data_IF_557058830542
#
_entry.id   IF_557058830542
#
_cell.length_a   1.000
_cell.length_b   1.000
_cell.length_c   1.000
_cell.angle_alpha   90.00
_cell.angle_beta   90.00
_cell.angle_gamma   90.00
#
_symmetry.space_group_name_H-M   'P 1'
#
loop_
_entity.id
_entity.type
_entity.pdbx_description
1 polymer ?
#
# COMPACT_ATOMS: atom_id res chain seq x y z
N UNK A 1 -13.67 0.38 5.07
CA UNK A 1 -13.51 1.61 4.10
C UNK A 1 -12.36 2.18 5.23
N UNK A 2 -11.53 3.16 4.96
CA UNK A 2 -10.61 3.97 5.60
C UNK A 2 -11.14 5.32 5.55
N UNK A 3 -11.50 6.00 6.47
CA UNK A 3 -11.75 7.68 6.69
C UNK A 3 -10.81 8.72 7.50
N UNK A 4 -10.13 9.33 6.86
CA UNK A 4 -9.33 10.39 7.36
C UNK A 4 -10.20 11.97 7.92
N UNK A 5 -10.16 12.62 8.66
CA UNK A 5 -10.81 13.67 9.03
C UNK A 5 -9.84 14.65 9.81
N UNK A 6 -9.45 15.94 8.90
CA UNK A 6 -8.98 17.24 9.52
C UNK A 6 -6.76 16.65 9.86
N UNK A 7 -7.20 15.42 9.37
CA UNK A 7 -5.80 15.40 9.67
C UNK A 7 -4.41 16.11 10.18
N UNK A 8 -3.65 16.59 10.89
CA UNK A 8 -2.37 17.00 10.74
C UNK A 8 -1.26 16.22 11.25
N UNK A 9 -0.14 16.06 10.34
CA UNK A 9 1.00 15.38 11.60
C UNK A 9 2.72 16.34 11.37
N UNK A 10 3.34 16.62 12.24
CA UNK A 10 4.11 17.35 12.22
C UNK A 10 5.66 16.46 12.38
N UNK A 11 6.64 16.89 11.96
CA UNK A 11 7.91 16.72 12.24
C UNK A 11 8.54 17.43 12.77
N UNK A 12 8.62 17.58 14.09
CA UNK A 12 9.08 19.04 14.59
C UNK A 12 8.65 20.11 13.90
N UNK A 13 9.09 21.23 13.44
CA UNK A 13 8.82 22.25 12.88
C UNK A 13 7.77 22.22 11.41
N UNK A 14 8.06 21.29 11.08
CA UNK A 14 7.78 21.13 9.71
C UNK A 14 6.60 20.24 9.48
N UNK A 15 5.62 20.81 9.04
CA UNK A 15 4.15 19.84 8.72
C UNK A 15 4.31 19.48 7.67
N UNK A 16 3.68 18.06 8.08
CA UNK A 16 3.97 16.90 6.46
C UNK A 16 2.66 16.70 5.85
N UNK A 17 1.24 16.69 6.79
CA UNK A 17 0.26 16.49 6.45
C UNK A 17 -0.60 17.72 7.05
N UNK A 18 -1.42 18.08 6.15
CA UNK A 18 -2.18 19.62 6.91
C UNK A 18 -3.71 19.70 6.57
N UNK A 19 -4.38 19.16 7.28
CA UNK A 19 -5.99 18.94 7.44
C UNK A 19 -6.15 18.46 6.43
N UNK A 20 -5.94 16.88 5.93
CA UNK A 20 -6.21 16.45 4.93
C UNK A 20 -7.85 15.44 5.59
N UNK A 21 -8.70 15.58 4.68
CA UNK A 21 -9.81 14.68 5.09
C UNK A 21 -10.40 13.96 3.68
N UNK A 22 -10.33 12.81 4.03
CA UNK A 22 -10.87 11.95 2.42
C UNK A 22 -11.65 10.37 3.23
N UNK A 23 -11.93 9.88 2.30
CA UNK A 23 -12.51 8.26 2.22
C UNK A 23 -12.14 7.96 1.26
N UNK A 24 -11.42 6.06 1.57
CA UNK A 24 -11.16 5.20 0.47
C UNK A 24 -12.22 4.36 0.59
N UNK A 25 -12.95 4.09 0.20
CA UNK A 25 -14.22 2.80 0.02
C UNK A 25 -13.49 1.72 -0.54
N UNK A 26 -14.36 0.46 0.10
CA UNK A 26 -14.18 -1.00 0.03
C UNK A 26 -14.34 -1.20 -1.14
N UNK A 27 -13.27 -2.19 -1.87
CA UNK A 27 -12.97 -2.80 -3.18
C UNK A 27 -12.64 -1.48 -4.33
N UNK A 28 -12.30 0.02 -3.70
CA UNK A 28 -11.65 0.92 -4.38
C UNK A 28 -10.29 0.88 -4.33
N UNK A 29 -9.61 0.86 -5.98
CA UNK A 29 -8.49 1.12 -6.20
C UNK A 29 -7.90 3.14 -6.38
N UNK A 30 -7.30 3.50 -5.40
CA UNK A 30 -6.91 4.78 -5.33
C UNK A 30 -5.69 5.12 -5.61
N UNK A 31 -5.01 6.01 -6.21
CA UNK A 31 -3.66 6.31 -6.90
C UNK A 31 -3.61 7.09 -6.23
N UNK A 32 -2.84 7.47 -4.41
CA UNK A 32 -2.38 8.90 -3.72
C UNK A 32 -1.28 9.26 -4.77
N UNK A 33 -1.32 10.57 -5.30
CA UNK A 33 -0.43 10.88 -6.65
C UNK A 33 0.53 12.25 -5.51
N UNK A 34 1.69 12.62 -6.13
CA UNK A 34 2.57 14.10 -5.68
C UNK A 34 4.11 13.91 -6.02
N UNK A 35 4.27 15.15 -5.78
CA UNK A 35 5.97 15.20 -5.59
C UNK A 35 6.48 14.64 -4.07
N UNK A 36 7.83 14.02 -4.55
CA UNK A 36 8.90 14.06 -3.72
C UNK A 36 8.30 14.78 -2.58
N UNK A 37 8.14 14.34 -1.10
CA UNK A 37 7.86 15.30 0.22
C UNK A 37 6.29 15.96 0.32
N UNK A 38 5.83 16.00 -0.76
CA UNK A 38 4.18 16.41 -0.39
C UNK A 38 3.35 15.73 1.04
N UNK A 39 3.77 14.46 1.54
CA UNK A 39 3.13 14.03 2.71
C UNK A 39 2.58 12.79 2.12
N UNK A 40 2.57 12.23 0.96
CA UNK A 40 2.16 10.97 1.01
C UNK A 40 2.16 9.44 1.72
N UNK A 41 3.41 9.08 2.05
CA UNK A 41 3.56 8.81 2.76
C UNK A 41 3.46 8.67 4.29
N UNK A 42 3.52 9.56 4.81
CA UNK A 42 3.01 10.23 6.10
C UNK A 42 1.87 9.97 5.99
N UNK A 43 1.06 10.01 5.28
CA UNK A 43 -0.70 10.12 5.51
C UNK A 43 -1.08 8.55 5.64
N UNK A 44 -0.41 7.82 4.90
CA UNK A 44 -0.67 6.57 4.38
C UNK A 44 -0.43 5.10 5.74
N UNK A 45 0.82 6.20 6.10
CA UNK A 45 1.13 5.71 7.73
C UNK A 45 0.49 5.21 8.97
N UNK A 46 -0.62 6.57 8.14
CA UNK A 46 -1.73 6.66 9.69
C UNK A 46 -3.19 5.47 9.43
N UNK A 47 -3.26 5.04 8.32
CA UNK A 47 -3.55 3.70 8.19
C UNK A 47 -4.22 3.27 8.62
N UNK A 48 -3.23 2.47 9.18
CA UNK A 48 -2.67 0.77 10.21
C UNK A 48 -1.62 1.41 11.59
N UNK A 49 -1.68 2.87 11.70
CA UNK A 49 -1.41 3.27 13.00
C UNK A 49 -0.03 3.20 13.00
N UNK A 50 0.95 3.25 12.07
CA UNK A 50 2.53 3.36 12.08
C UNK A 50 3.22 4.83 12.55
N UNK A 51 1.89 5.72 12.07
CA UNK A 51 1.64 7.09 12.99
C UNK A 51 0.82 7.75 13.32
N UNK A 52 1.12 8.16 14.66
CA UNK A 52 -0.20 9.07 15.04
C UNK A 52 -0.56 10.20 14.67
N UNK A 53 -1.48 10.76 14.41
CA UNK A 53 -1.99 12.17 14.02
C UNK A 53 -1.82 13.15 15.40
N UNK A 54 -1.00 14.12 15.10
CA UNK A 54 -1.16 15.52 16.25
C UNK A 54 -2.31 16.04 15.94
N UNK A 55 -3.57 15.99 15.30
CA UNK A 55 -4.58 16.73 14.72
C UNK A 55 -5.22 15.62 13.79
N UNK A 56 -6.77 15.63 14.60
CA UNK A 56 -7.71 15.05 13.60
C UNK A 56 -7.96 13.10 13.65
N UNK A 57 -8.67 12.55 12.54
CA UNK A 57 -8.36 11.07 13.34
C UNK A 57 -8.53 10.43 11.96
N UNK A 58 -7.91 9.32 12.14
CA UNK A 58 -8.03 8.25 11.11
C UNK A 58 -9.11 6.76 11.78
N UNK A 59 -10.04 6.43 10.66
CA UNK A 59 -10.88 5.02 11.63
C UNK A 59 -10.74 4.43 10.41
N UNK A 60 -10.75 2.95 10.84
CA UNK A 60 -10.61 2.09 9.76
C UNK A 60 -11.77 1.06 10.24
N UNK A 61 -12.49 0.45 8.82
CA UNK A 61 -13.94 -0.16 9.22
C UNK A 61 -14.72 0.74 10.61
N UNK A 62 -14.82 1.81 10.78
CA UNK A 62 -16.01 2.59 11.83
C UNK A 62 -15.21 2.73 13.18
N UNK A 63 -13.62 1.89 12.97
CA UNK A 63 -13.22 1.83 14.24
C UNK A 63 -11.92 2.79 14.16
N UNK A 64 -11.78 3.77 15.71
CA UNK A 64 -10.40 4.85 15.67
C UNK A 64 -9.33 3.88 15.33
N UNK A 65 -8.56 4.32 14.54
CA UNK A 65 -6.91 2.87 14.72
C UNK A 65 -6.30 3.23 15.68
N UNK A 66 -6.40 4.72 16.58
CA UNK A 66 -6.14 4.44 17.73
C UNK A 66 -6.38 3.91 19.10
N UNK A 67 -7.34 3.57 18.82
CA UNK A 67 -8.43 2.75 20.05
C UNK A 67 -8.25 1.22 19.77
N UNK A 68 -7.94 0.87 18.72
CA UNK A 68 -7.17 -0.52 18.27
C UNK A 68 -6.30 -0.78 17.20
N UNK A 69 -4.93 -0.54 17.43
CA UNK A 69 -3.76 -1.03 16.40
C UNK A 69 -4.15 -2.51 15.98
N UNK A 70 -4.12 -3.00 16.67
CA UNK A 70 -4.11 -4.91 16.08
C UNK A 70 -5.65 -4.74 15.01
N UNK A 71 -6.36 -4.10 15.21
CA UNK A 71 -7.43 -4.31 14.56
C UNK A 71 -7.23 -3.24 12.80
N UNK A 72 -6.67 -2.50 13.17
CA UNK A 72 -6.36 -1.91 12.07
C UNK A 72 -5.35 -2.40 11.38
N UNK A 73 -4.03 -2.63 11.63
CA UNK A 73 -2.71 -3.58 11.10
C UNK A 73 -3.63 -4.72 10.55
N UNK A 74 -4.88 -5.40 10.82
CA UNK A 74 -5.26 -6.36 10.24
C UNK A 74 -5.75 -5.92 8.68
N UNK A 75 -6.61 -5.28 9.27
CA UNK A 75 -7.40 -4.63 8.17
C UNK A 75 -6.66 -3.94 6.96
N UNK A 76 -5.83 -3.09 7.27
CA UNK A 76 -4.71 -2.54 6.35
C UNK A 76 -3.25 -3.30 5.99
N UNK A 77 -2.92 -3.67 5.47
CA UNK A 77 -1.68 -4.30 4.97
C UNK A 77 -1.03 -2.95 4.26
N UNK A 78 0.28 -3.40 4.79
CA UNK A 78 1.16 -2.56 4.07
C UNK A 78 2.43 -2.78 3.44
N UNK A 79 3.02 -2.23 1.90
CA UNK A 79 4.21 -2.64 1.18
C UNK A 79 4.80 -1.34 1.44
N UNK A 80 6.16 -1.35 2.06
CA UNK A 80 7.11 -0.47 2.28
C UNK A 80 7.97 0.20 0.67
N UNK A 81 7.93 1.50 0.32
CA UNK A 81 8.65 1.97 -0.66
C UNK A 81 10.56 0.95 -0.68
N UNK A 82 10.58 0.35 0.55
CA UNK A 82 12.52 -0.74 0.25
C UNK A 82 11.70 -2.09 0.96
N UNK A 83 11.27 -2.90 0.00
CA UNK A 83 10.77 -4.53 0.38
C UNK A 83 11.91 -4.59 1.52
N UNK A 84 13.38 -4.44 1.39
CA UNK A 84 14.14 -5.26 2.12
C UNK A 84 14.25 -4.65 3.50
N UNK A 85 13.59 -3.78 3.72
CA UNK A 85 13.45 -2.94 5.25
C UNK A 85 12.00 -4.14 6.00
N UNK A 86 11.19 -4.71 5.43
CA UNK A 86 10.00 -5.82 5.77
C UNK A 86 10.45 -6.81 6.02
N UNK A 87 11.71 -7.49 5.45
CA UNK A 87 11.93 -8.77 5.30
C UNK A 87 12.44 -9.11 6.73
N UNK A 88 11.34 -10.06 7.36
CA UNK A 88 11.58 -10.48 8.86
C UNK A 88 12.45 -11.74 8.86
N UNK A 89 12.52 -12.70 7.84
CA UNK A 89 12.76 -14.13 7.60
C UNK A 89 13.84 -14.36 6.82
N UNK A 90 14.48 -15.90 6.75
CA UNK A 90 15.50 -16.07 5.97
C UNK A 90 14.92 -17.10 4.77
N UNK A 91 14.05 -17.39 5.02
CA UNK A 91 13.18 -17.99 3.39
C UNK A 91 11.96 -17.34 3.02
N UNK A 92 11.54 -17.44 1.66
CA UNK A 92 10.36 -16.59 0.79
C UNK A 92 8.85 -17.36 2.26
N UNK A 93 8.84 -18.34 2.33
CA UNK A 93 7.95 -19.17 3.12
C UNK A 93 7.80 -18.74 4.70
N UNK A 94 8.94 -18.42 5.62
CA UNK A 94 8.88 -17.98 6.63
C UNK A 94 8.84 -16.40 6.67
N UNK A 95 9.43 -16.09 5.73
CA UNK A 95 8.67 -14.27 5.46
C UNK A 95 7.27 -13.84 5.62
N UNK A 96 6.58 -14.98 4.20
CA UNK A 96 5.07 -14.62 3.83
C UNK A 96 4.04 -15.04 5.36
N UNK A 97 5.13 -16.51 6.00
CA UNK A 97 4.03 -17.11 7.02
C UNK A 97 4.15 -15.59 8.28
N UNK A 98 5.36 -15.33 8.75
CA UNK A 98 5.02 -13.71 9.97
C UNK A 98 3.66 -13.36 10.47
N UNK A 99 3.19 -12.99 8.98
CA UNK A 99 1.87 -11.92 9.07
C UNK A 99 0.77 -13.26 10.18
N UNK A 100 0.84 -14.10 9.42
CA UNK A 100 -0.71 -14.92 9.91
C UNK A 100 -0.05 -15.73 11.33
N UNK A 101 1.25 -16.03 11.32
CA UNK A 101 1.67 -16.28 12.61
C UNK A 101 1.30 -15.91 13.89
N UNK A 102 1.45 -14.09 13.81
CA UNK A 102 0.86 -13.21 14.41
C UNK A 102 -0.73 -13.18 14.82
N UNK A 103 -1.66 -13.68 14.15
CA UNK A 103 -2.93 -13.80 13.99
C UNK A 103 -3.25 -15.00 14.86
N UNK A 104 -2.25 -15.52 15.47
CA UNK A 104 -2.49 -17.04 15.82
C UNK A 104 -3.06 -18.26 15.46
N UNK A 105 -3.25 -17.81 13.42
CA UNK A 105 -3.94 -18.80 13.19
C UNK A 105 -3.52 -20.39 12.66
N UNK A 106 -3.57 -21.10 12.90
CA UNK A 106 -3.35 -22.63 13.00
C UNK A 106 -2.81 -23.04 12.08
N UNK A 107 -2.00 -23.74 12.12
CA UNK A 107 -0.68 -24.34 11.01
C UNK A 107 -1.41 -24.79 9.19
N UNK A 108 -1.96 -25.52 9.48
CA UNK A 108 -2.75 -25.93 8.33
C UNK A 108 -3.55 -24.19 7.72
N UNK A 109 -3.85 -23.39 8.52
CA UNK A 109 -4.47 -22.85 7.72
C UNK A 109 -3.18 -21.67 7.25
N UNK A 110 -2.44 -21.20 8.09
CA UNK A 110 -0.80 -20.99 7.52
C UNK A 110 -0.13 -21.21 6.60
N UNK A 111 -0.15 -22.29 6.12
CA UNK A 111 0.31 -23.54 5.30
C UNK A 111 -0.61 -23.02 3.69
N UNK A 112 -2.05 -23.11 4.32
CA UNK A 112 -3.02 -22.66 3.28
C UNK A 112 -2.92 -21.40 2.66
N UNK A 113 -3.07 -20.07 3.04
CA UNK A 113 -2.48 -18.89 2.99
C UNK A 113 -1.36 -18.56 2.17
N UNK A 114 -0.10 -19.06 3.25
CA UNK A 114 1.32 -18.68 2.27
C UNK A 114 0.99 -19.46 0.91
N UNK A 115 0.60 -20.42 0.73
CA UNK A 115 0.61 -21.02 -0.77
C UNK A 115 -0.59 -20.11 -1.49
N UNK A 116 -1.16 -19.92 -1.39
CA UNK A 116 -2.32 -18.96 -2.12
C UNK A 116 -1.80 -17.39 -2.62
N UNK A 117 -1.08 -17.09 -1.44
CA UNK A 117 -0.82 -15.60 -1.23
C UNK A 117 0.68 -15.69 -2.36
N UNK A 118 1.78 -16.94 -2.23
CA UNK A 118 2.64 -17.19 -3.05
C UNK A 118 2.18 -17.31 -4.71
N UNK A 119 0.99 -17.97 -4.63
CA UNK A 119 0.68 -18.31 -6.32
C UNK A 119 0.04 -17.10 -7.14
N UNK A 120 -0.79 -16.47 -6.11
CA UNK A 120 -0.91 -14.96 -6.27
C UNK A 120 -0.09 -13.94 -7.11
N UNK A 121 1.00 -14.15 -6.34
CA UNK A 121 2.16 -13.10 -6.95
C UNK A 121 3.44 -14.14 -8.12
N UNK A 122 3.14 -15.13 -8.27
CA UNK A 122 3.66 -15.82 -9.17
C UNK A 122 5.12 -16.48 -8.68
N UNK A 123 5.13 -16.75 -7.40
CA UNK A 123 5.84 -17.45 -6.84
C UNK A 123 5.92 -18.89 -6.09
N UNK A 124 5.00 -19.03 -6.35
CA UNK A 124 4.47 -20.73 -6.46
C UNK A 124 5.93 -21.72 -6.21
N UNK A 125 5.90 -22.35 -5.14
CA UNK A 125 7.06 -23.46 -5.73
C UNK A 125 8.22 -22.80 -5.24
N UNK A 126 8.76 -21.43 -4.71
CA UNK A 126 9.80 -21.02 -4.09
C UNK A 126 9.87 -20.29 -2.53
N UNK A 127 9.49 -21.62 -2.22
CA UNK A 127 8.92 -21.44 -0.57
C UNK A 127 10.19 -21.54 -0.08
N UNK A 128 10.82 -22.38 -0.34
CA UNK A 128 12.28 -22.49 0.37
C UNK A 128 13.60 -21.67 0.10
N UNK A 129 12.81 -21.15 -1.19
CA UNK A 129 14.32 -19.90 -1.78
C UNK A 129 15.16 -19.03 -0.78
N UNK A 130 15.89 -18.77 -0.95
CA UNK A 130 16.51 -17.75 0.53
C UNK A 130 15.86 -16.21 0.15
N UNK A 131 15.42 -15.36 0.78
CA UNK A 131 15.10 -14.02 0.57
C UNK A 131 16.07 -12.92 0.00
N UNK A 132 17.63 -13.22 0.50
CA UNK A 132 18.73 -12.26 0.40
C UNK A 132 19.20 -12.86 -1.23
N UNK A 133 19.14 -13.91 -1.56
CA UNK A 133 18.94 -14.24 -2.94
C UNK A 133 17.91 -13.48 -4.30
N UNK A 134 17.16 -13.06 -3.40
CA UNK A 134 15.86 -12.70 -4.55
C UNK A 134 16.46 -11.41 -5.73
N UNK A 135 15.70 -11.14 -6.66
CA UNK A 135 15.71 -9.88 -7.18
C UNK A 135 15.25 -8.73 -6.69
N UNK A 136 15.02 -7.36 -7.12
CA UNK A 136 14.27 -6.99 -6.60
C UNK A 136 12.97 -6.78 -6.82
N UNK A 137 12.66 -7.50 -8.04
CA UNK A 137 11.04 -7.57 -8.61
C UNK A 137 10.75 -8.87 -7.87
N UNK A 138 11.44 -9.77 -7.44
CA UNK A 138 10.76 -10.96 -6.71
C UNK A 138 10.61 -11.08 -5.24
N UNK A 139 11.32 -10.16 -4.60
CA UNK A 139 11.56 -9.22 -3.18
C UNK A 139 10.34 -8.39 -2.76
N UNK A 140 9.91 -7.78 -4.04
CA UNK A 140 8.54 -7.12 -3.95
C UNK A 140 7.14 -7.94 -3.77
N UNK A 141 7.34 -8.82 -5.03
CA UNK A 141 6.21 -10.07 -4.74
C UNK A 141 6.25 -10.65 -3.35
N UNK A 142 7.48 -10.65 -3.05
CA UNK A 142 7.43 -11.75 -1.55
C UNK A 142 6.59 -10.67 -0.77
N UNK A 143 7.26 -9.26 -0.60
CA UNK A 143 6.19 -8.39 0.55
C UNK A 143 5.08 -8.09 0.17
N UNK A 144 4.43 -8.27 -0.93
CA UNK A 144 3.11 -8.30 -1.55
C UNK A 144 2.59 -9.82 -1.00
N UNK A 145 3.02 -10.95 -1.27
CA UNK A 145 2.20 -11.71 -0.70
C UNK A 145 2.23 -12.28 0.56
N UNK A 146 3.42 -11.54 1.44
CA UNK A 146 3.25 -11.58 3.18
C UNK A 146 2.04 -10.47 3.49
N UNK A 147 1.79 -9.48 2.85
CA UNK A 147 0.36 -8.64 3.21
C UNK A 147 -0.49 -9.45 2.92
N UNK A 148 -0.58 -9.81 1.61
CA UNK A 148 -2.18 -10.64 1.16
C UNK A 148 -2.01 -11.92 1.94
N UNK A 149 -1.03 -12.80 2.60
CA UNK A 149 -1.54 -13.83 3.87
C UNK A 149 -1.74 -13.37 5.17
N UNK A 150 -2.11 -12.19 5.08
CA UNK A 150 -2.61 -11.67 6.79
C UNK A 150 -4.36 -11.63 5.99
N UNK A 151 -4.29 -11.71 4.36
CA UNK A 151 -6.19 -11.23 4.35
C UNK A 151 -6.68 -9.74 4.26
N UNK A 152 -6.20 -8.68 4.38
CA UNK A 152 -6.48 -7.76 4.75
C UNK A 152 -7.29 -6.77 3.58
N UNK A 153 -8.33 -6.17 4.33
CA UNK A 153 -9.62 -5.54 3.72
C UNK A 153 -9.13 -4.11 2.61
N UNK A 154 -7.89 -3.53 2.99
CA UNK A 154 -6.76 -3.02 2.42
C UNK A 154 -5.52 -2.98 1.97
N UNK A 155 -4.77 -3.11 0.80
CA UNK A 155 -3.14 -3.23 0.52
C UNK A 155 -2.96 -1.59 0.31
N UNK A 156 -2.18 -1.28 0.56
CA UNK A 156 -1.35 -0.01 0.79
C UNK A 156 -0.11 -0.38 0.21
N UNK A 157 0.18 0.28 -0.87
CA UNK A 157 1.33 -0.34 -1.47
C UNK A 157 2.63 1.78 -1.75
N UNK A 158 3.39 1.69 -0.83
CA UNK A 158 4.25 2.71 -1.11
C UNK A 158 5.22 2.78 -1.99
N UNK A 159 5.23 3.27 -3.82
CA UNK A 159 5.94 3.54 -4.22
C UNK A 159 6.56 1.94 -4.86
N UNK A 160 5.63 1.07 -5.32
CA UNK A 160 6.03 -0.29 -5.20
C UNK A 160 6.82 -0.47 -6.61
N UNK A 161 6.67 0.26 -7.79
CA UNK A 161 7.40 0.25 -8.77
C UNK A 161 8.76 0.97 -8.97
N UNK A 162 9.23 1.62 -7.64
CA UNK A 162 10.24 2.63 -7.84
C UNK A 162 11.77 1.62 -7.91
N UNK A 163 12.46 1.52 -8.78
CA UNK A 163 13.62 0.58 -8.97
C UNK A 163 13.37 -0.41 -9.84
N UNK A 164 12.45 -0.71 -9.95
CA UNK A 164 12.20 -2.25 -11.05
C UNK A 164 12.40 -1.53 -12.21
N UNK A 165 12.73 -2.54 -13.34
CA UNK A 165 12.82 -2.72 -14.56
C UNK A 165 11.26 -2.79 -15.45
N UNK A 166 11.10 -2.42 -16.58
CA UNK A 166 9.97 -2.61 -16.93
C UNK A 166 9.25 -4.08 -16.71
N UNK A 167 9.83 -5.16 -17.32
CA UNK A 167 9.54 -6.39 -17.03
C UNK A 167 8.83 -6.56 -15.63
N UNK A 168 9.85 -5.95 -14.60
CA UNK A 168 9.40 -6.34 -13.16
C UNK A 168 8.11 -5.67 -13.21
N UNK A 169 8.27 -4.50 -13.02
CA UNK A 169 6.92 -3.46 -13.36
C UNK A 169 5.76 -4.05 -13.43
N UNK A 170 5.43 -4.47 -14.99
CA UNK A 170 4.33 -5.39 -15.40
C UNK A 170 3.98 -6.38 -14.69
N UNK A 171 5.11 -7.02 -14.21
CA UNK A 171 4.36 -8.65 -12.84
C UNK A 171 3.74 -8.22 -12.56
N UNK A 172 4.26 -6.74 -11.17
CA UNK A 172 3.91 -6.37 -10.39
C UNK A 172 2.34 -5.75 -10.69
N UNK A 173 2.38 -4.74 -11.73
CA UNK A 173 0.94 -4.67 -11.84
C UNK A 173 0.30 -5.69 -12.60
N UNK A 174 0.12 -6.62 -13.25
CA UNK A 174 -0.54 -7.25 -13.62
C UNK A 174 -1.42 -8.44 -12.47
N UNK A 175 -0.29 -8.38 -11.10
CA UNK A 175 -1.10 -8.99 -9.75
C UNK A 175 -1.66 -7.91 -9.45
N UNK A 176 -1.17 -7.21 -8.95
CA UNK A 176 -2.16 -6.13 -7.91
C UNK A 176 -3.63 -6.08 -9.31
N UNK A 177 -3.64 -5.86 -10.40
CA UNK A 177 -5.11 -5.98 -10.82
C UNK A 177 -5.68 -6.98 -10.53
N UNK A 178 -5.02 -8.03 -10.75
CA UNK A 178 -5.88 -10.03 -10.48
C UNK A 178 -6.52 -10.00 -9.45
N UNK A 179 -5.86 -9.28 -8.02
CA UNK A 179 -6.13 -9.09 -6.90
C UNK A 179 -7.44 -7.93 -6.86
N UNK A 180 -7.15 -6.67 -7.55
CA UNK A 180 -8.67 -5.54 -7.46
C UNK A 180 -9.82 -6.15 -7.76
N UNK A 181 -9.25 -7.42 -9.33
CA UNK A 181 -10.81 -7.76 -9.82
C UNK A 181 -11.33 -8.72 -8.98
N UNK A 182 -10.36 -9.05 -8.02
CA UNK A 182 -11.24 -9.81 -7.22
C UNK A 182 -11.66 -9.51 -5.48
N UNK A 183 -11.64 -8.34 -5.68
CA UNK A 183 -12.58 -7.65 -4.65
C UNK A 183 -11.28 -6.90 -3.59
N UNK A 184 -9.94 -7.40 -3.60
CA UNK A 184 -9.24 -6.37 -3.05
C UNK A 184 -9.06 -5.21 -3.20
N UNK A 185 -9.27 -4.24 -1.93
CA UNK A 185 -8.79 -2.65 -2.03
C UNK A 185 -7.61 -2.16 -2.22
N UNK A 186 -7.20 -1.26 -3.04
CA UNK A 186 -5.99 -0.51 -3.01
C UNK A 186 -5.50 0.59 -2.90
N UNK A 187 -4.59 1.36 -2.03
CA UNK A 187 -3.99 2.44 -2.10
C UNK A 187 -2.87 2.46 -2.83
N UNK A 188 -2.50 2.52 -3.69
CA UNK A 188 -1.05 2.96 -4.31
C UNK A 188 -0.67 4.38 -4.22
N UNK A 189 0.68 4.73 -3.98
CA UNK A 189 1.01 5.58 -3.63
C UNK A 189 2.20 5.78 -4.49
N UNK A 190 2.19 6.78 -5.55
CA UNK A 190 3.61 7.33 -6.57
C UNK A 190 3.38 8.82 -6.80
N UNK A 191 4.70 8.97 -7.19
CA UNK A 191 4.94 10.32 -7.99
C UNK A 191 5.08 10.11 -9.67
N UNK A 192 4.58 9.12 -10.19
CA UNK A 192 4.52 8.74 -11.27
C UNK A 192 3.17 7.50 -11.80
N UNK A 193 2.19 8.02 -12.43
CA UNK A 193 0.91 7.20 -12.69
C UNK A 193 0.78 7.10 -14.41
N UNK A 194 1.59 6.73 -14.73
CA UNK A 194 1.83 6.19 -15.98
C UNK A 194 1.45 5.16 -16.52
N UNK A 195 2.20 4.05 -15.22
CA UNK A 195 1.96 2.42 -15.41
C UNK A 195 0.59 2.20 -14.64
N UNK A 196 0.09 2.85 -13.45
CA UNK A 196 -1.33 2.47 -12.88
C UNK A 196 -2.37 3.62 -13.14
N UNK A 197 -2.34 4.89 -14.11
CA UNK A 197 -3.58 5.50 -14.22
C UNK A 197 -4.97 4.12 -14.65
N UNK A 198 -4.70 3.15 -15.74
CA UNK A 198 -5.67 2.78 -16.31
C UNK A 198 -6.41 2.02 -15.08
N UNK A 199 -5.73 1.23 -13.98
CA UNK A 199 -6.01 0.74 -12.86
C UNK A 199 -6.80 1.31 -11.95
N UNK A 200 -6.55 2.38 -11.43
CA UNK A 200 -7.46 3.65 -10.75
C UNK A 200 -8.74 4.13 -11.06
N UNK A 201 -9.47 3.85 -9.75
CA UNK A 201 -10.98 4.16 -9.53
C UNK A 201 -10.73 5.79 -9.64
N UNK A 202 -9.96 6.13 -8.49
CA UNK A 202 -9.25 7.66 -7.99
C UNK A 202 -8.33 7.68 -8.04
N UNK A 203 -7.99 9.26 -8.14
CA UNK A 203 -6.79 9.67 -8.01
C UNK A 203 -6.77 10.75 -7.02
N UNK A 204 -6.28 10.65 -6.04
CA UNK A 204 -6.04 12.11 -5.25
C UNK A 204 -4.91 12.32 -5.12
N UNK A 205 -4.15 13.97 -5.31
CA UNK A 205 -3.16 14.71 -5.19
C UNK A 205 -2.89 15.14 -4.29
N UNK A 206 -1.82 15.26 -3.69
CA UNK A 206 -1.36 15.76 -2.32
C UNK A 206 0.18 16.63 -2.82
N UNK A 207 -0.30 17.61 -2.63
CA UNK A 207 0.85 19.21 -2.70
C UNK A 207 0.97 19.47 -1.16
N UNK A 208 2.24 20.03 -0.55
CA UNK A 208 2.33 20.70 0.77
C UNK A 208 1.25 20.04 1.82
N UNK A 209 1.21 18.84 2.04
CA UNK A 209 0.46 18.35 2.93
C UNK A 209 -0.66 18.47 2.81
N UNK A 210 -1.40 18.97 1.74
CA UNK A 210 -2.98 18.90 1.32
C UNK A 210 -3.31 18.64 0.41
N UNK A 211 -5.04 17.98 0.34
CA UNK A 211 -5.19 17.39 -0.84
C UNK A 211 -5.44 18.29 -1.94
N UNK A 212 -5.11 18.09 -2.74
CA UNK A 212 -5.33 19.24 -4.24
C UNK A 212 -5.91 18.88 -5.76
N UNK A 213 -6.14 17.55 -5.52
CA UNK A 213 -7.01 16.61 -6.40
C UNK A 213 -7.45 15.58 -5.92
N UNK A 214 -8.47 15.80 -6.50
CA UNK A 214 -9.62 13.88 -5.77
C UNK A 214 -10.83 14.32 -6.57
N UNK A 215 -10.33 12.89 -7.59
CA UNK A 215 -11.24 13.12 -8.69
C UNK A 215 -11.12 11.47 -9.55
N UNK A 216 -11.96 11.33 -10.83
CA UNK A 216 -11.91 9.70 -11.53
C UNK A 216 -10.42 10.44 -12.03
N UNK A 217 -9.87 9.25 -13.40
CA UNK A 217 -8.27 9.45 -13.46
C UNK A 217 -8.73 10.12 -14.52
N UNK A 218 -9.57 10.25 -15.66
CA UNK A 218 -9.63 11.35 -16.64
C UNK A 218 -10.02 13.01 -16.15
N UNK A 219 -10.19 12.81 -14.60
CA UNK A 219 -10.27 14.78 -14.34
C UNK A 219 -9.17 15.27 -14.00
N UNK A 220 -8.62 14.13 -13.29
CA UNK A 220 -7.12 14.47 -12.89
C UNK A 220 -6.08 14.68 -13.28
N UNK A 221 -5.64 14.30 -14.80
CA UNK A 221 -4.63 13.94 -15.60
C UNK A 221 -4.43 15.31 -16.18
N UNK A 222 -5.20 16.51 -15.86
CA UNK A 222 -4.94 17.95 -16.02
C UNK A 222 -3.97 18.83 -15.19
N UNK A 223 -4.60 17.99 -14.22
CA UNK A 223 -4.21 18.83 -12.63
C UNK A 223 -2.56 18.36 -11.83
N UNK A 224 -2.54 16.96 -12.44
CA UNK A 224 -1.23 16.09 -11.90
C UNK A 224 0.05 17.20 -12.12
N UNK A 225 0.05 17.30 -13.49
CA UNK A 225 1.74 18.03 -14.31
C UNK A 225 1.86 19.18 -13.12
N UNK A 226 0.92 20.04 -12.38
CA UNK A 226 1.35 21.14 -11.75
C UNK A 226 2.23 20.99 -10.59
N UNK A 227 1.71 19.41 -9.72
CA UNK A 227 1.92 19.19 -8.47
C UNK A 227 3.14 18.24 -8.73
N UNK A 228 4.13 18.23 -9.72
CA UNK A 228 4.94 17.47 -10.17
C UNK A 228 5.10 15.99 -9.89
N UNK A 229 3.66 15.55 -10.61
CA UNK A 229 3.76 14.27 -10.99
C UNK A 229 3.59 14.14 -12.43
N UNK A 230 3.97 12.95 -12.40
CA UNK A 230 4.61 11.96 -14.74
C UNK A 230 2.75 11.93 -14.61
N UNK A 231 2.63 12.15 -15.73
CA UNK A 231 1.15 11.47 -16.36
C UNK A 231 1.66 11.04 -17.61
N UNK A 232 1.25 10.12 -18.31
CA UNK A 232 0.95 9.39 -19.56
C UNK A 232 0.87 10.81 -20.23
N UNK A 233 1.63 10.52 -21.85
CA UNK A 233 1.84 11.78 -22.84
C UNK A 233 0.58 12.23 -23.90
#
# INVERSE_FOLDING_TARGET
>A
MIAVRDLVHRYGNATAVDGVSLTIDDGEFVVVAGANGSGKTTLVRHFNGLLRPDEGTVRVNDVPVDDDLVAARTAVGMVFQHPRDQVVAATVGEDVAFGPENLGLSHDEIDRRVGDALAAVNMAGRRDDRVHELSGGELQRVAIAGVLAMDPDHVVLDEPLTGLDAPARRGVLDHVESLHESGTSFVLVTHDIRDVLELADRVVGLADGRVVVDAPPADAVAALPVIGVRVPA
#
